data_IF_954474239675
#
_entry.id   IF_954474239675
#
_cell.length_a   1.000
_cell.length_b   1.000
_cell.length_c   1.000
_cell.angle_alpha   90.00
_cell.angle_beta   90.00
_cell.angle_gamma   90.00
#
_symmetry.space_group_name_H-M   'P 1'
#
loop_
_entity.id
_entity.type
_entity.pdbx_description
1 polymer ?
#
# COMPACT_ATOMS: atom_id res chain seq x y z
N UNK A 1 22.48 7.40 -3.34
CA UNK A 1 22.10 6.61 -4.61
C UNK A 1 21.27 5.95 -4.85
N UNK A 2 21.11 4.66 -4.08
CA UNK A 2 19.77 3.46 -4.38
C UNK A 2 18.68 4.10 -3.89
N UNK A 3 18.69 4.70 -2.35
CA UNK A 3 17.29 5.01 -2.02
C UNK A 3 16.24 6.57 -2.90
N UNK A 4 16.98 6.98 -3.63
CA UNK A 4 16.61 8.39 -4.50
C UNK A 4 16.16 7.64 -5.57
N UNK A 5 16.75 6.66 -6.44
CA UNK A 5 15.78 5.89 -6.95
C UNK A 5 15.00 5.32 -7.23
N UNK A 6 14.43 4.89 -5.63
CA UNK A 6 13.18 4.01 -5.36
C UNK A 6 12.24 5.07 -5.00
N UNK A 7 12.77 6.36 -4.60
CA UNK A 7 11.79 7.35 -4.22
C UNK A 7 11.14 8.13 -5.57
N UNK A 8 11.92 8.32 -6.70
CA UNK A 8 11.51 8.66 -7.42
C UNK A 8 10.32 7.95 -8.83
N UNK A 9 10.16 6.65 -8.29
CA UNK A 9 8.70 5.88 -8.97
C UNK A 9 7.80 5.72 -8.35
N UNK A 10 7.94 6.65 -6.93
CA UNK A 10 6.73 6.51 -5.79
C UNK A 10 5.93 8.36 -6.09
N UNK A 11 4.72 7.83 -6.36
CA UNK A 11 4.42 9.44 -6.95
C UNK A 11 4.10 10.06 -5.59
N UNK A 12 3.43 9.13 -4.07
CA UNK A 12 3.50 10.12 -2.77
C UNK A 12 5.24 10.55 -2.39
N UNK A 13 5.97 10.14 -3.40
CA UNK A 13 7.04 11.16 -2.94
C UNK A 13 8.08 10.42 -1.48
N UNK A 14 7.42 9.49 -0.99
CA UNK A 14 8.08 9.16 0.40
C UNK A 14 7.61 7.13 0.41
N UNK A 15 8.79 6.61 1.28
CA UNK A 15 8.46 5.61 1.71
C UNK A 15 7.35 5.17 2.35
N UNK A 16 6.57 3.72 2.49
CA UNK A 16 5.29 3.53 3.28
C UNK A 16 6.12 3.17 4.95
N UNK A 17 4.91 3.65 5.25
CA UNK A 17 5.49 3.30 7.10
C UNK A 17 4.43 1.88 7.00
N UNK A 18 5.11 1.31 7.88
CA UNK A 18 4.71 -0.34 8.39
C UNK A 18 2.96 -0.10 8.94
N UNK A 19 2.64 1.16 9.70
CA UNK A 19 1.06 1.27 10.41
C UNK A 19 0.27 1.15 9.00
N UNK A 20 0.97 2.02 7.67
CA UNK A 20 -0.12 1.60 7.00
C UNK A 20 -0.42 0.34 6.46
N UNK A 21 0.48 -0.18 6.03
CA UNK A 21 0.35 -1.80 5.70
C UNK A 21 -0.82 -2.51 7.05
N UNK A 22 -0.43 -2.06 8.01
CA UNK A 22 -1.19 -2.73 9.23
C UNK A 22 -2.85 -2.31 9.02
N UNK A 23 -2.82 -0.93 9.11
CA UNK A 23 -4.25 -0.37 8.50
C UNK A 23 -4.87 -1.12 7.81
N UNK A 24 -4.70 -1.49 6.20
CA UNK A 24 -5.29 -1.96 5.58
C UNK A 24 -5.27 -3.64 5.46
N UNK A 25 -4.32 -4.35 6.63
CA UNK A 25 -4.51 -5.52 7.05
C UNK A 25 -5.80 -5.42 7.79
N UNK A 26 -5.93 -4.41 9.00
CA UNK A 26 -6.75 -4.32 9.82
C UNK A 26 -8.47 -4.09 9.17
N UNK A 27 -8.39 -3.50 8.28
CA UNK A 27 -9.81 -3.23 7.65
C UNK A 27 -9.93 -4.76 7.20
N UNK A 28 -9.18 -5.53 6.02
CA UNK A 28 -9.41 -6.29 5.24
C UNK A 28 -10.06 -7.39 6.62
N UNK A 29 -9.49 -8.08 7.62
CA UNK A 29 -9.89 -8.92 8.69
C UNK A 29 -10.73 -8.05 9.42
N UNK A 30 -11.35 -7.07 9.37
CA UNK A 30 -12.75 -6.36 9.81
C UNK A 30 -14.50 -6.72 9.10
N UNK A 31 -15.11 -6.65 10.42
CA UNK A 31 -16.47 -6.86 9.74
C UNK A 31 -16.76 -6.09 7.93
N UNK A 32 -16.44 -4.51 8.40
CA UNK A 32 -16.06 -3.66 6.90
C UNK A 32 -15.89 -4.14 5.62
N UNK A 33 -15.06 -5.29 5.97
CA UNK A 33 -14.56 -5.82 4.25
C UNK A 33 -15.32 -7.62 4.19
N UNK A 34 -16.47 -7.17 4.76
CA UNK A 34 -16.74 -9.00 4.76
C UNK A 34 -17.56 -9.21 3.26
N UNK A 35 -17.23 -8.73 2.69
CA UNK A 35 -17.94 -9.05 0.95
C UNK A 35 -16.88 -8.49 -0.02
N UNK A 36 -15.57 -8.61 0.67
CA UNK A 36 -14.25 -8.48 0.12
C UNK A 36 -13.63 -9.64 0.26
N UNK A 37 -13.34 -10.36 -1.08
CA UNK A 37 -12.66 -11.93 -1.85
C UNK A 37 -11.98 -11.81 -2.66
N UNK A 38 -10.72 -12.80 -3.48
CA UNK A 38 -10.19 -12.29 -4.41
C UNK A 38 -9.88 -11.44 -4.71
N UNK A 39 -9.71 -10.63 -4.34
CA UNK A 39 -8.57 -8.81 -4.64
C UNK A 39 -7.45 -8.73 -4.01
N UNK A 40 -6.42 -7.93 -4.81
CA UNK A 40 -5.00 -7.74 -4.38
C UNK A 40 -5.56 -6.30 -4.07
N UNK A 41 -5.10 -5.85 -2.58
CA UNK A 41 -5.00 -4.79 -2.58
C UNK A 41 -3.94 -4.22 -2.49
N UNK A 42 -3.35 -3.12 -3.54
CA UNK A 42 -1.83 -2.59 -3.24
C UNK A 42 -1.79 -1.25 -2.78
N UNK A 43 -0.28 -1.76 -1.26
CA UNK A 43 -0.11 -0.62 -0.11
C UNK A 43 1.38 -0.15 -0.87
N UNK A 44 1.08 0.92 -1.65
CA UNK A 44 2.20 0.95 -2.46
C UNK A 44 2.67 2.32 -2.72
N UNK A 45 1.93 3.17 -2.68
CA UNK A 45 2.28 5.15 -2.48
C UNK A 45 2.57 5.36 -4.23
N UNK A 46 1.30 4.19 -4.71
CA UNK A 46 1.40 4.60 -6.66
C UNK A 46 2.50 3.99 -7.83
N UNK A 47 3.75 3.23 -6.44
CA UNK A 47 4.40 2.56 -7.44
C UNK A 47 4.03 1.45 -8.94
N UNK A 48 2.95 0.97 -8.53
CA UNK A 48 2.14 0.24 -10.05
C UNK A 48 0.75 1.18 -9.59
N UNK A 49 0.92 2.72 -10.74
CA UNK A 49 -0.07 3.31 -11.37
C UNK A 49 0.28 3.01 -12.75
N UNK A 50 -0.33 2.47 -13.57
CA UNK A 50 0.14 2.12 -14.79
C UNK A 50 0.53 3.49 -15.97
#
# INVERSE_FOLDING_TARGET
>A
AHKAALLANVPLGRLGNPAEIAGCVRFLASDAAGYVTGHTLHVNGGMYMS
#
